data_IF_796871212241
#
_entry.id   IF_796871212241
#
_cell.length_a   1.000
_cell.length_b   1.000
_cell.length_c   1.000
_cell.angle_alpha   90.00
_cell.angle_beta   90.00
_cell.angle_gamma   90.00
#
_symmetry.space_group_name_H-M   'P 1'
#
loop_
_entity.id
_entity.type
_entity.pdbx_description
1 polymer ?
#
# COMPACT_ATOMS: atom_id res chain seq x y z
N UNK A 1 -42.55 75.03 40.11
CA UNK A 1 -42.75 73.94 39.12
C UNK A 1 -41.61 73.81 38.81
N UNK A 2 -40.43 72.90 38.93
CA UNK A 2 -39.42 72.32 37.83
C UNK A 2 -39.39 71.50 36.73
N UNK A 3 -39.13 72.05 35.45
CA UNK A 3 -39.24 70.66 34.77
C UNK A 3 -37.57 70.33 34.53
N UNK A 4 -37.54 69.22 34.68
CA UNK A 4 -36.18 68.05 34.57
C UNK A 4 -35.95 67.59 33.55
N UNK A 5 -35.15 68.10 32.31
CA UNK A 5 -34.98 67.91 31.10
C UNK A 5 -34.69 66.79 30.88
N UNK A 6 -34.74 65.92 30.96
CA UNK A 6 -34.17 64.07 30.37
C UNK A 6 -32.88 64.21 29.00
N UNK A 7 -31.90 63.90 29.01
CA UNK A 7 -31.17 64.26 28.17
C UNK A 7 -30.64 62.86 28.00
N UNK A 8 -31.20 62.21 26.68
CA UNK A 8 -30.88 61.33 25.90
C UNK A 8 -29.17 60.95 25.39
N UNK A 9 -28.89 59.84 25.91
CA UNK A 9 -27.63 59.27 25.40
C UNK A 9 -27.17 59.49 24.05
N UNK A 10 -26.45 60.51 23.32
CA UNK A 10 -25.96 60.21 22.20
C UNK A 10 -25.65 58.78 21.92
N UNK A 11 -26.25 58.08 20.73
CA UNK A 11 -25.30 57.30 20.57
C UNK A 11 -24.48 57.22 20.08
N UNK A 12 -22.71 56.89 19.89
CA UNK A 12 -21.84 56.60 19.70
C UNK A 12 -21.96 55.70 18.50
N UNK A 13 -21.41 56.31 17.40
CA UNK A 13 -21.69 55.29 16.17
C UNK A 13 -20.46 54.33 16.14
N UNK A 14 -20.80 53.02 16.25
CA UNK A 14 -20.35 51.40 16.37
C UNK A 14 -19.17 51.82 15.27
N UNK A 15 -17.87 51.54 16.45
CA UNK A 15 -16.69 51.24 15.63
C UNK A 15 -15.84 50.55 14.33
N UNK A 16 -17.31 49.55 14.40
CA UNK A 16 -17.33 48.93 13.51
C UNK A 16 -17.33 49.44 11.92
N UNK A 17 -18.25 50.51 11.76
CA UNK A 17 -17.93 51.62 10.43
C UNK A 17 -16.44 51.79 10.40
N UNK A 18 -15.11 52.02 10.82
CA UNK A 18 -14.11 52.72 10.82
C UNK A 18 -13.34 51.41 9.97
N UNK A 19 -13.68 49.90 10.39
CA UNK A 19 -12.86 48.61 9.23
C UNK A 19 -13.05 48.74 7.89
N UNK A 20 -14.18 49.80 7.40
CA UNK A 20 -14.48 49.61 5.93
C UNK A 20 -13.75 49.82 5.28
N UNK A 21 -12.47 48.99 4.30
CA UNK A 21 -11.75 49.85 3.48
C UNK A 21 -12.13 50.87 2.66
N UNK A 22 -11.43 52.22 2.50
CA UNK A 22 -12.05 53.17 1.46
C UNK A 22 -12.02 52.55 0.15
N UNK A 23 -12.94 53.22 -0.72
CA UNK A 23 -13.23 53.05 -1.73
C UNK A 23 -11.98 53.04 -2.90
N UNK A 24 -10.62 53.75 -2.53
CA UNK A 24 -9.74 53.66 -3.50
C UNK A 24 -8.79 52.67 -3.06
N UNK A 25 -8.85 51.90 -1.88
CA UNK A 25 -7.88 50.89 -1.52
C UNK A 25 -9.28 49.56 -1.80
N UNK A 26 -10.25 49.14 -2.06
CA UNK A 26 -11.07 48.47 -2.55
C UNK A 26 -10.54 48.40 -4.48
N UNK A 27 -10.73 49.30 -4.49
CA UNK A 27 -10.61 49.54 -6.13
C UNK A 27 -8.87 48.38 -6.42
N UNK A 28 -8.32 49.10 -5.77
CA UNK A 28 -6.80 48.98 -6.12
C UNK A 28 -6.38 47.27 -5.30
N UNK A 29 -7.21 46.84 -4.40
CA UNK A 29 -7.21 45.17 -4.47
C UNK A 29 -8.02 44.65 -5.55
N UNK A 30 -9.03 45.25 -5.60
CA UNK A 30 -9.59 44.38 -6.97
C UNK A 30 -8.27 44.74 -8.12
N UNK A 31 -8.34 45.58 -8.40
CA UNK A 31 -7.23 45.47 -9.97
C UNK A 31 -5.92 44.69 -9.49
N UNK A 32 -5.69 44.67 -8.24
CA UNK A 32 -4.23 43.29 -8.09
C UNK A 32 -5.10 42.14 -8.12
N UNK A 33 -6.04 41.90 -7.47
CA UNK A 33 -6.84 40.20 -7.83
C UNK A 33 -6.81 39.88 -8.76
N UNK A 34 -7.39 41.27 -10.21
CA UNK A 34 -7.48 40.77 -11.60
C UNK A 34 -6.06 40.85 -12.05
N UNK A 35 -5.22 41.52 -11.97
CA UNK A 35 -3.78 40.99 -12.71
C UNK A 35 -3.39 39.95 -12.31
N UNK A 36 -3.27 39.51 -10.80
CA UNK A 36 -2.74 38.48 -10.47
C UNK A 36 -3.39 37.18 -11.54
N UNK A 37 -4.93 37.19 -11.45
CA UNK A 37 -6.22 36.11 -12.31
C UNK A 37 -5.48 36.12 -13.49
N UNK A 38 -5.03 37.28 -14.06
CA UNK A 38 -4.86 37.24 -15.37
C UNK A 38 -3.29 36.76 -15.55
N UNK A 39 -2.36 37.37 -15.14
CA UNK A 39 -0.99 36.49 -14.92
C UNK A 39 -1.11 34.94 -14.56
N UNK A 40 -2.19 34.66 -13.55
CA UNK A 40 -2.11 33.04 -13.86
C UNK A 40 -2.71 32.62 -14.77
N UNK A 41 -3.56 32.86 -15.25
CA UNK A 41 -4.18 32.92 -16.53
C UNK A 41 -3.20 32.48 -17.82
N UNK A 42 -2.54 33.63 -17.84
CA UNK A 42 -1.30 33.21 -18.71
C UNK A 42 -0.14 32.41 -18.62
N UNK A 43 0.30 32.23 -17.20
CA UNK A 43 1.22 31.20 -16.45
C UNK A 43 0.19 29.83 -17.23
N UNK A 44 -0.55 29.52 -16.57
CA UNK A 44 -1.24 28.06 -16.89
C UNK A 44 -1.61 28.02 -18.53
N UNK A 45 -1.33 28.70 -19.76
CA UNK A 45 -1.82 28.62 -20.91
C UNK A 45 -0.48 28.79 -21.66
N UNK A 46 0.82 28.94 -21.26
CA UNK A 46 2.17 28.76 -21.86
C UNK A 46 2.48 28.26 -21.78
N UNK A 47 3.72 27.42 -22.59
CA UNK A 47 4.36 26.46 -22.20
C UNK A 47 5.70 27.03 -20.65
N UNK A 48 5.62 27.72 -20.45
CA UNK A 48 6.70 28.34 -19.18
C UNK A 48 6.83 26.92 -18.18
N UNK A 49 5.47 26.39 -17.92
CA UNK A 49 5.18 25.78 -16.56
C UNK A 49 5.50 24.16 -17.13
N UNK A 50 5.36 23.83 -18.53
CA UNK A 50 6.13 22.68 -19.34
C UNK A 50 6.23 21.41 -18.36
N UNK A 51 6.01 20.51 -17.85
CA UNK A 51 6.54 18.77 -18.00
C UNK A 51 7.66 18.88 -18.65
N UNK A 52 8.98 18.96 -18.38
CA UNK A 52 9.63 18.46 -18.97
C UNK A 52 10.90 17.30 -18.46
N UNK A 53 10.53 17.32 -17.33
CA UNK A 53 11.19 15.87 -16.72
C UNK A 53 10.32 15.43 -15.43
N UNK A 54 10.59 14.12 -15.45
CA UNK A 54 9.37 13.34 -14.43
C UNK A 54 10.53 12.57 -14.02
N UNK A 55 10.48 13.12 -11.92
CA UNK A 55 11.50 12.83 -11.30
C UNK A 55 10.81 11.33 -10.43
N UNK A 56 11.21 10.17 -10.27
CA UNK A 56 10.68 9.08 -9.84
C UNK A 56 11.43 8.75 -8.51
N UNK A 57 11.02 8.60 -7.57
CA UNK A 57 11.55 8.33 -5.78
C UNK A 57 10.83 7.66 -5.66
N UNK A 58 11.31 6.63 -4.79
CA UNK A 58 11.07 5.34 -3.84
C UNK A 58 10.79 3.88 -4.75
N UNK A 59 11.11 3.81 -6.34
CA UNK A 59 11.15 3.19 -7.09
C UNK A 59 12.79 2.52 -7.11
N UNK A 60 13.07 1.07 -7.68
CA UNK A 60 13.58 0.35 -8.16
C UNK A 60 13.80 1.11 -10.15
N UNK A 61 15.11 1.24 -10.62
CA UNK A 61 15.50 1.92 -11.66
C UNK A 61 14.39 0.91 -12.64
N UNK A 62 14.44 -0.15 -12.67
CA UNK A 62 13.13 -0.85 -13.70
C UNK A 62 11.69 -0.19 -13.71
N UNK A 63 11.05 -0.28 -12.49
CA UNK A 63 9.82 0.31 -11.50
C UNK A 63 10.10 1.73 -12.10
N UNK A 64 11.32 2.38 -12.08
CA UNK A 64 11.01 3.91 -12.36
C UNK A 64 10.92 4.48 -13.74
N UNK A 65 11.49 3.15 -14.72
CA UNK A 65 11.50 3.27 -16.05
C UNK A 65 9.45 3.17 -16.88
N UNK A 66 9.27 2.56 -15.92
CA UNK A 66 7.63 1.87 -16.30
C UNK A 66 6.74 3.30 -15.89
N UNK A 67 7.17 3.65 -14.26
CA UNK A 67 6.27 5.08 -14.09
C UNK A 67 6.43 5.85 -15.12
N UNK A 68 7.55 6.17 -15.60
CA UNK A 68 7.73 7.07 -16.77
C UNK A 68 7.10 6.81 -17.94
N UNK A 69 7.42 5.63 -18.25
CA UNK A 69 6.35 5.26 -19.04
C UNK A 69 4.72 5.60 -19.43
N UNK A 70 4.46 5.40 -18.37
CA UNK A 70 2.99 5.59 -17.82
C UNK A 70 2.70 7.00 -17.86
N UNK A 71 3.83 7.70 -17.74
CA UNK A 71 3.30 9.49 -17.63
C UNK A 71 3.68 10.07 -18.89
N UNK A 72 4.25 9.15 -19.96
CA UNK A 72 4.52 10.38 -21.36
C UNK A 72 3.32 10.83 -21.97
N UNK A 73 1.80 10.49 -21.31
CA UNK A 73 0.69 11.17 -21.94
C UNK A 73 0.60 13.04 -21.06
N UNK A 74 1.55 13.08 -19.62
CA UNK A 74 1.38 14.14 -19.17
C UNK A 74 2.45 15.20 -19.78
N UNK A 75 3.75 14.58 -20.26
CA UNK A 75 4.71 15.30 -20.74
C UNK A 75 4.04 16.68 -21.64
N UNK A 76 5.11 17.97 -21.61
CA UNK A 76 4.24 19.01 -22.29
C UNK A 76 3.30 19.76 -21.56
N UNK A 77 2.93 18.83 -20.89
CA UNK A 77 1.79 19.50 -20.69
C UNK A 77 2.02 20.52 -19.16
N UNK A 78 1.47 21.66 -18.96
CA UNK A 78 1.71 22.90 -18.00
C UNK A 78 1.43 22.20 -16.23
N UNK A 79 2.21 21.76 -15.78
CA UNK A 79 1.96 22.17 -13.96
C UNK A 79 1.49 22.71 -13.40
N UNK A 80 1.05 24.17 -13.60
CA UNK A 80 -0.35 24.54 -13.21
C UNK A 80 -2.08 23.61 -13.33
N UNK A 81 -1.86 23.51 -14.47
CA UNK A 81 -3.11 22.65 -15.28
C UNK A 81 -3.16 21.18 -14.93
N UNK A 82 -1.77 21.16 -14.32
CA UNK A 82 -2.18 19.10 -14.12
C UNK A 82 -2.57 19.18 -13.14
N UNK A 83 -3.73 17.77 -13.38
CA UNK A 83 -4.98 17.74 -11.96
C UNK A 83 -4.15 15.96 -12.03
N UNK A 84 -4.24 15.37 -10.42
CA UNK A 84 -4.14 14.59 -9.63
C UNK A 84 -4.72 13.06 -10.39
N UNK A 85 -5.96 13.01 -10.62
CA UNK A 85 -6.45 12.30 -12.03
C UNK A 85 -5.44 11.46 -13.00
N UNK A 86 -4.89 12.39 -13.78
CA UNK A 86 -4.16 11.93 -14.78
C UNK A 86 -2.84 11.41 -14.28
N UNK A 87 -1.91 11.50 -13.21
CA UNK A 87 -1.00 11.08 -12.73
C UNK A 87 -0.69 9.70 -11.73
N UNK A 88 -1.92 9.66 -10.22
CA UNK A 88 -2.02 8.92 -9.69
C UNK A 88 -2.44 7.43 -10.73
N UNK A 89 -3.86 7.75 -11.23
CA UNK A 89 -4.23 6.29 -11.15
C UNK A 89 -3.53 5.69 -12.60
N UNK A 90 -2.81 5.98 -13.33
CA UNK A 90 -2.11 5.21 -14.43
C UNK A 90 -0.53 4.58 -13.33
N UNK A 91 -0.04 5.44 -12.52
CA UNK A 91 0.73 4.75 -11.85
C UNK A 91 0.38 3.73 -11.05
N UNK A 92 -0.49 4.25 -10.08
CA UNK A 92 -1.50 3.07 -9.87
C UNK A 92 -1.98 2.05 -10.11
N UNK A 93 -2.00 1.54 -11.39
CA UNK A 93 -2.43 0.89 -12.40
C UNK A 93 -1.10 -0.33 -12.19
N UNK A 94 0.08 0.26 -12.20
CA UNK A 94 1.08 -0.54 -12.46
C UNK A 94 1.23 -1.80 -11.53
N UNK A 95 1.48 -2.98 -11.55
CA UNK A 95 1.19 -4.12 -10.71
C UNK A 95 1.91 -4.02 -9.48
N UNK A 96 3.63 -3.31 -9.59
CA UNK A 96 4.43 -3.02 -8.53
C UNK A 96 4.31 -1.90 -8.07
N UNK A 97 3.27 -1.17 -8.16
CA UNK A 97 3.11 -0.09 -7.06
C UNK A 97 1.80 -0.37 -6.43
N UNK A 98 2.21 -0.08 -5.15
CA UNK A 98 1.28 0.14 -4.22
C UNK A 98 0.77 1.19 -3.50
N UNK A 99 1.22 2.71 -3.80
CA UNK A 99 0.70 3.82 -4.01
C UNK A 99 1.35 5.15 -4.29
N UNK A 100 0.68 6.12 -4.89
CA UNK A 100 1.73 7.03 -5.62
C UNK A 100 1.48 8.24 -5.26
N UNK A 101 2.42 9.30 -4.95
CA UNK A 101 1.89 10.68 -4.41
C UNK A 101 2.90 11.21 -5.79
N UNK A 102 2.37 12.63 -5.90
CA UNK A 102 3.08 13.87 -6.54
C UNK A 102 3.54 14.81 -5.97
N UNK A 103 4.26 15.71 -6.64
CA UNK A 103 4.85 17.25 -6.26
C UNK A 103 5.40 17.63 -7.77
N UNK A 104 4.80 19.34 -7.33
CA UNK A 104 5.12 19.97 -8.77
C UNK A 104 6.02 20.87 -7.89
N UNK A 105 7.60 20.31 -9.04
CA UNK A 105 8.93 21.16 -8.51
C UNK A 105 9.14 21.79 -9.56
N UNK A 106 8.64 23.14 -9.46
CA UNK A 106 8.84 24.30 -10.40
C UNK A 106 10.07 24.87 -11.05
N UNK A 107 10.42 25.11 -12.62
CA UNK A 107 9.86 25.37 -13.29
C UNK A 107 9.08 24.06 -14.34
N UNK A 108 9.64 22.64 -14.27
CA UNK A 108 9.01 22.45 -15.42
C UNK A 108 9.21 20.61 -14.15
N UNK A 109 9.17 20.52 -13.59
CA UNK A 109 9.50 19.22 -12.87
C UNK A 109 8.53 18.47 -12.25
N UNK A 110 8.14 17.53 -12.89
CA UNK A 110 7.29 16.80 -12.11
C UNK A 110 7.99 15.73 -11.30
N UNK A 111 7.85 15.69 -9.61
CA UNK A 111 8.21 14.36 -8.92
C UNK A 111 6.99 13.72 -8.49
N UNK A 112 7.39 12.04 -8.70
CA UNK A 112 6.68 11.43 -8.11
C UNK A 112 7.07 10.30 -7.41
N UNK A 113 6.73 10.03 -6.06
CA UNK A 113 7.11 9.19 -5.32
C UNK A 113 5.83 8.13 -5.10
N UNK A 114 6.39 6.94 -5.34
CA UNK A 114 5.92 5.47 -5.08
C UNK A 114 6.41 4.90 -4.22
N UNK A 115 5.47 4.22 -3.82
CA UNK A 115 5.53 3.30 -2.52
C UNK A 115 5.33 1.35 -3.61
N UNK A 116 6.77 1.22 -3.64
CA UNK A 116 6.16 -0.40 -4.34
C UNK A 116 5.46 -1.34 -3.09
N UNK A 117 4.95 -2.45 -4.16
CA UNK A 117 4.51 -3.33 -3.23
C UNK A 117 6.01 -4.47 -2.97
N UNK A 118 5.23 -5.12 -1.56
CA UNK A 118 6.56 -5.72 -0.61
C UNK A 118 5.95 -6.93 -1.46
N UNK A 119 6.80 -7.85 -1.94
CA UNK A 119 6.53 -9.22 -2.01
C UNK A 119 7.33 -10.24 -0.90
N UNK A 120 5.90 -10.95 -0.60
CA UNK A 120 5.85 -11.96 0.74
C UNK A 120 5.74 -13.28 0.02
N UNK A 121 5.20 -13.88 -0.99
CA UNK A 121 5.18 -15.26 -1.65
C UNK A 121 5.11 -14.96 -3.05
N UNK A 122 5.92 -16.41 -3.54
CA UNK A 122 5.78 -16.84 -5.06
C UNK A 122 4.72 -17.76 -5.15
N UNK A 123 3.43 -17.55 -5.72
CA UNK A 123 2.24 -18.38 -6.37
C UNK A 123 2.57 -19.22 -7.20
N UNK A 124 2.55 -20.67 -7.20
CA UNK A 124 2.66 -21.62 -8.05
C UNK A 124 1.25 -22.23 -8.26
N UNK A 125 1.15 -22.40 -9.97
CA UNK A 125 -0.06 -23.18 -10.49
C UNK A 125 0.90 -24.34 -11.54
N UNK A 126 0.87 -25.72 -11.28
CA UNK A 126 1.35 -26.21 -12.74
C UNK A 126 2.82 -25.57 -12.72
N UNK A 127 3.07 -25.52 -13.87
CA UNK A 127 4.99 -24.43 -14.72
C UNK A 127 4.59 -23.08 -13.97
N UNK A 128 3.65 -22.35 -13.71
CA UNK A 128 3.37 -20.72 -14.12
C UNK A 128 3.76 -20.16 -12.38
N UNK A 129 4.13 -19.20 -12.34
CA UNK A 129 5.06 -19.04 -11.35
C UNK A 129 4.75 -17.32 -10.93
N UNK A 130 4.04 -16.70 -10.30
CA UNK A 130 4.06 -15.38 -9.92
C UNK A 130 4.28 -14.68 -8.57
N UNK A 131 5.19 -13.36 -8.51
CA UNK A 131 5.17 -12.99 -7.44
C UNK A 131 3.96 -12.43 -6.69
N UNK A 132 3.62 -12.32 -5.78
CA UNK A 132 2.67 -11.98 -4.90
C UNK A 132 3.05 -10.81 -3.41
N UNK A 133 2.26 -9.40 -3.69
CA UNK A 133 2.28 -8.87 -2.30
C UNK A 133 1.81 -9.23 -1.19
N UNK A 134 1.86 -8.31 0.19
CA UNK A 134 1.65 -8.96 0.99
C UNK A 134 -0.28 -8.17 1.11
N UNK A 135 -0.68 -7.63 0.15
CA UNK A 135 -2.20 -7.58 -0.17
C UNK A 135 -2.73 -8.78 -1.05
N UNK A 136 -1.67 -9.33 -0.96
CA UNK A 136 -2.52 -10.20 -2.52
C UNK A 136 -2.63 -10.45 -3.26
N UNK A 137 -1.65 -8.58 -4.35
CA UNK A 137 -1.56 -7.88 -5.37
C UNK A 137 -0.86 -8.96 -6.53
N UNK A 138 -0.86 -9.42 -7.18
CA UNK A 138 -0.01 -10.26 -8.42
C UNK A 138 0.86 -9.32 -9.11
N UNK A 139 2.22 -9.11 -8.73
CA UNK A 139 3.17 -8.49 -8.86
C UNK A 139 3.71 -8.45 -10.64
N UNK A 140 3.89 -9.27 -10.65
CA UNK A 140 4.80 -10.30 -11.71
C UNK A 140 4.82 -11.39 -11.65
N UNK A 141 4.94 -11.80 -13.34
CA UNK A 141 5.29 -13.39 -13.64
C UNK A 141 6.71 -13.41 -13.31
N UNK A 142 7.14 -14.89 -12.70
CA UNK A 142 8.47 -15.08 -12.29
C UNK A 142 9.15 -16.24 -12.73
N UNK A 143 10.53 -16.78 -12.45
CA UNK A 143 11.07 -18.24 -12.60
C UNK A 143 11.02 -17.59 -11.12
N UNK A 144 10.45 -19.30 -10.66
CA UNK A 144 10.74 -19.07 -9.39
C UNK A 144 12.10 -20.01 -8.49
N UNK A 145 13.19 -20.34 -9.68
CA UNK A 145 13.93 -20.97 -9.57
C UNK A 145 14.94 -19.99 -8.44
N UNK A 146 14.97 -19.01 -9.30
CA UNK A 146 16.18 -17.72 -8.26
C UNK A 146 15.80 -17.36 -6.86
N UNK A 147 14.51 -17.31 -6.72
CA UNK A 147 13.89 -17.08 -5.50
C UNK A 147 13.56 -17.75 -4.10
N UNK A 148 14.76 -18.92 -4.04
CA UNK A 148 14.59 -19.96 -2.84
C UNK A 148 14.11 -19.66 -2.06
N UNK A 149 14.32 -18.58 -1.51
CA UNK A 149 14.32 -18.04 -0.20
C UNK A 149 13.05 -16.98 -0.04
N UNK A 150 11.99 -17.03 -0.73
CA UNK A 150 10.73 -16.53 -0.89
C UNK A 150 9.90 -17.87 -0.88
N UNK A 151 8.94 -17.61 0.33
CA UNK A 151 7.82 -18.67 0.75
C UNK A 151 6.79 -18.59 -0.61
N UNK A 152 6.26 -20.12 -0.89
CA UNK A 152 5.69 -21.12 -2.14
C UNK A 152 3.90 -21.19 -1.01
N UNK A 153 3.24 -20.79 -2.22
CA UNK A 153 1.78 -20.82 -1.91
C UNK A 153 1.57 -21.68 -3.57
N UNK A 154 1.19 -22.93 -2.99
CA UNK A 154 0.59 -23.59 -3.96
C UNK A 154 -1.10 -23.87 -3.73
N UNK A 155 -1.14 -24.05 -5.26
CA UNK A 155 -2.57 -23.84 -5.64
C UNK A 155 -2.70 -24.70 -7.03
N UNK A 156 -3.89 -25.58 -6.82
CA UNK A 156 -4.13 -26.22 -8.27
C UNK A 156 -3.82 -26.07 -9.35
N UNK A 157 -3.70 -27.03 -10.23
CA UNK A 157 -3.16 -26.73 -11.81
C UNK A 157 -4.76 -26.24 -12.18
N UNK A 158 -4.23 -25.42 -13.54
CA UNK A 158 -5.34 -24.23 -14.29
C UNK A 158 -5.58 -23.42 -13.72
N UNK A 159 -4.93 -22.90 -12.47
CA UNK A 159 -5.43 -21.39 -11.55
C UNK A 159 -4.22 -20.58 -12.81
N UNK A 160 -5.14 -19.54 -13.19
CA UNK A 160 -4.84 -18.60 -13.90
C UNK A 160 -4.89 -17.26 -13.00
N UNK A 161 -3.81 -16.21 -13.10
CA UNK A 161 -3.93 -14.74 -12.66
C UNK A 161 -3.00 -13.64 -13.43
N UNK A 162 -3.48 -12.61 -13.29
CA UNK A 162 -2.44 -11.64 -14.26
C UNK A 162 -2.40 -10.76 -13.47
N UNK A 163 -0.96 -10.08 -13.83
CA UNK A 163 -0.30 -9.27 -12.99
C UNK A 163 -1.36 -7.61 -12.73
N UNK A 164 -1.05 -7.36 -11.83
CA UNK A 164 -2.02 -6.37 -11.29
C UNK A 164 -3.37 -6.81 -10.65
N UNK A 165 -3.65 -8.06 -11.07
CA UNK A 165 -5.36 -8.72 -10.20
C UNK A 165 -5.22 -8.39 -8.46
N UNK A 166 -5.60 -8.48 -7.77
CA UNK A 166 -5.76 -9.26 -6.34
C UNK A 166 -6.44 -10.92 -6.67
N UNK A 167 -5.70 -11.55 -5.61
CA UNK A 167 -6.36 -12.71 -5.41
C UNK A 167 -7.46 -12.56 -4.27
N UNK A 168 -8.45 -13.95 -4.65
CA UNK A 168 -9.02 -14.12 -3.66
C UNK A 168 -9.61 -14.94 -2.85
N UNK A 169 -9.80 -15.31 -2.21
CA UNK A 169 -10.38 -16.80 -1.33
C UNK A 169 -9.35 -17.06 -0.52
N UNK A 170 -8.99 -18.24 -0.68
CA UNK A 170 -7.83 -19.16 0.24
C UNK A 170 -6.73 -18.45 -0.39
N UNK A 171 -6.11 -18.31 -1.63
CA UNK A 171 -5.28 -17.47 -1.93
C UNK A 171 -4.35 -16.40 -0.81
N UNK A 172 -5.73 -15.55 -1.03
CA UNK A 172 -5.51 -14.31 0.08
C UNK A 172 -5.36 -14.21 1.32
N UNK A 173 -5.92 -15.67 2.11
CA UNK A 173 -6.01 -16.00 3.33
C UNK A 173 -4.47 -15.99 3.41
N UNK A 174 -3.64 -17.12 2.79
CA UNK A 174 -2.54 -17.67 2.62
C UNK A 174 -1.32 -16.40 2.62
N UNK A 175 -1.57 -15.46 1.74
CA UNK A 175 -0.94 -13.95 1.60
C UNK A 175 -0.86 -13.57 2.68
N UNK A 176 -2.01 -13.29 3.46
CA UNK A 176 -2.12 -12.27 4.57
C UNK A 176 -1.57 -13.38 5.92
N UNK A 177 -1.62 -14.57 5.94
CA UNK A 177 -0.81 -15.05 6.69
C UNK A 177 0.70 -15.23 7.25
N UNK A 178 1.11 -15.36 5.81
CA UNK A 178 1.99 -15.55 5.52
C UNK A 178 3.39 -14.23 5.80
N UNK A 179 2.63 -12.67 5.41
CA UNK A 179 2.78 -11.35 6.02
C UNK A 179 2.71 -11.26 7.39
N UNK A 180 1.72 -11.87 8.18
CA UNK A 180 2.07 -11.76 9.60
C UNK A 180 2.94 -12.57 9.77
N UNK A 181 3.26 -13.78 9.91
CA UNK A 181 4.77 -14.61 10.02
C UNK A 181 5.93 -13.69 9.80
N UNK A 182 6.11 -13.67 8.91
CA UNK A 182 6.92 -12.92 8.59
C UNK A 182 7.36 -11.63 9.17
N UNK A 183 6.21 -10.42 9.34
CA UNK A 183 6.50 -9.56 10.10
C UNK A 183 6.34 -10.02 11.89
N UNK A 184 5.73 -10.83 12.30
CA UNK A 184 6.55 -11.43 13.67
C UNK A 184 7.76 -12.05 13.95
N UNK A 185 8.68 -12.13 12.93
CA UNK A 185 9.65 -12.15 13.03
C UNK A 185 10.09 -13.47 13.44
N UNK A 186 9.36 -14.20 13.17
CA UNK A 186 9.15 -16.23 13.28
C UNK A 186 11.14 -16.77 12.86
N UNK A 187 11.73 -17.24 13.54
CA UNK A 187 13.23 -17.42 13.56
C UNK A 187 13.00 -18.46 12.74
N UNK A 188 12.01 -19.74 12.26
CA UNK A 188 12.68 -20.30 11.85
C UNK A 188 12.41 -20.11 10.38
N UNK A 189 11.58 -19.27 9.79
CA UNK A 189 10.74 -18.91 8.68
C UNK A 189 9.91 -19.92 7.94
N UNK A 190 9.44 -19.31 7.50
CA UNK A 190 8.25 -20.57 6.54
C UNK A 190 8.59 -20.34 4.83
N UNK A 191 8.82 -22.30 4.66
CA UNK A 191 9.12 -22.37 3.43
C UNK A 191 7.91 -21.94 2.27
N UNK A 192 6.88 -22.69 2.81
CA UNK A 192 5.50 -22.75 1.88
C UNK A 192 4.14 -22.40 3.00
N UNK A 193 3.04 -22.68 1.92
CA UNK A 193 1.54 -22.40 2.55
C UNK A 193 1.11 -22.94 1.74
N UNK A 194 -0.15 -23.69 2.35
CA UNK A 194 -1.20 -24.65 1.78
C UNK A 194 -2.41 -24.43 2.05
N UNK A 195 -3.83 -24.09 1.34
CA UNK A 195 -4.95 -24.26 2.07
C UNK A 195 -5.62 -24.97 1.44
N UNK A 196 -6.50 -25.98 2.03
CA UNK A 196 -7.02 -27.26 1.26
C UNK A 196 -8.54 -26.81 2.39
N UNK A 197 -9.52 -26.94 1.98
CA UNK A 197 -10.72 -27.10 2.33
C UNK A 197 -11.10 -25.92 3.53
N UNK A 198 -10.35 -24.77 2.83
CA UNK A 198 -10.06 -23.51 4.19
C UNK A 198 -9.37 -23.92 5.37
N UNK A 199 -9.01 -24.74 5.41
CA UNK A 199 -7.49 -24.88 6.45
C UNK A 199 -6.16 -24.73 5.53
N UNK A 200 -5.50 -23.37 6.72
CA UNK A 200 -4.15 -23.36 6.46
C UNK A 200 -3.10 -24.03 6.97
N UNK A 201 -2.26 -24.56 6.62
CA UNK A 201 -1.14 -25.00 6.53
C UNK A 201 0.28 -24.55 6.51
N UNK A 202 1.46 -24.24 7.02
CA UNK A 202 2.49 -23.93 6.79
C UNK A 202 3.70 -24.82 6.75
N UNK A 203 4.50 -24.97 6.22
CA UNK A 203 5.61 -25.48 6.47
C UNK A 203 7.03 -24.46 6.75
N UNK A 204 7.72 -24.92 7.76
CA UNK A 204 9.23 -24.45 8.17
C UNK A 204 10.21 -25.03 7.45
N UNK A 205 11.09 -23.91 7.29
CA UNK A 205 12.86 -24.26 7.00
C UNK A 205 12.95 -25.31 7.99
N UNK A 206 12.51 -25.66 9.33
CA UNK A 206 13.02 -26.88 10.37
C UNK A 206 12.71 -27.84 9.59
N UNK A 207 11.36 -27.94 9.08
CA UNK A 207 10.55 -29.74 8.53
C UNK A 207 9.10 -29.14 9.72
N UNK A 208 9.41 -28.73 10.44
CA UNK A 208 7.88 -28.39 11.32
C UNK A 208 6.56 -27.80 10.34
N UNK A 209 5.30 -28.72 10.44
CA UNK A 209 4.23 -28.05 9.48
C UNK A 209 3.31 -27.60 10.94
N UNK A 210 2.93 -26.29 10.46
CA UNK A 210 2.41 -25.23 11.60
C UNK A 210 0.48 -25.68 10.92
N UNK A 211 -0.25 -26.27 11.68
CA UNK A 211 -1.79 -26.24 11.12
C UNK A 211 -2.66 -25.12 11.71
N UNK A 212 -2.50 -24.18 10.87
CA UNK A 212 -3.44 -23.18 11.61
C UNK A 212 -4.97 -23.25 11.29
N UNK A 213 -5.54 -24.26 10.76
CA UNK A 213 -7.07 -24.23 10.65
C UNK A 213 -7.66 -23.30 9.83
N UNK A 214 -8.73 -22.48 10.14
CA UNK A 214 -9.24 -21.69 9.58
C UNK A 214 -8.49 -20.34 9.59
N UNK A 215 -8.22 -19.62 8.36
CA UNK A 215 -7.64 -18.52 8.74
C UNK A 215 -8.25 -17.17 9.45
N UNK A 216 -8.91 -17.70 10.26
CA UNK A 216 -9.19 -16.48 11.52
C UNK A 216 -8.15 -16.84 13.09
N UNK A 217 -8.08 -14.99 13.36
CA UNK A 217 -7.77 -15.35 14.99
C UNK A 217 -6.00 -15.46 14.80
N UNK A 218 -5.38 -14.81 13.17
CA UNK A 218 -3.99 -15.29 13.09
C UNK A 218 -3.17 -14.90 14.11
N UNK A 219 -3.39 -13.49 14.33
CA UNK A 219 -2.50 -12.85 15.72
C UNK A 219 -2.30 -13.42 16.54
N UNK A 220 -3.30 -14.39 17.13
CA UNK A 220 -3.61 -15.33 18.59
C UNK A 220 -2.69 -16.60 17.99
N UNK A 221 -3.18 -16.87 17.36
CA UNK A 221 -2.03 -18.41 16.44
C UNK A 221 -1.01 -18.23 16.55
N UNK A 222 -0.45 -17.02 15.79
CA UNK A 222 0.93 -16.79 15.55
C UNK A 222 1.90 -16.66 17.07
N UNK A 223 1.02 -15.54 17.97
CA UNK A 223 1.83 -15.78 19.44
C UNK A 223 1.66 -17.28 19.85
N UNK A 224 0.51 -17.88 19.58
CA UNK A 224 1.07 -18.99 20.36
C UNK A 224 1.91 -19.93 19.94
N UNK A 225 2.04 -20.01 18.23
CA UNK A 225 3.17 -20.48 17.50
C UNK A 225 5.02 -20.44 17.77
N UNK A 226 4.62 -18.88 18.25
CA UNK A 226 6.12 -17.87 18.80
C UNK A 226 6.46 -18.64 19.76
N UNK A 227 5.61 -19.17 20.55
CA UNK A 227 5.68 -19.47 22.19
C UNK A 227 5.96 -21.11 22.25
N UNK A 228 5.33 -21.57 21.44
CA UNK A 228 5.47 -23.45 21.44
C UNK A 228 6.74 -23.98 20.66
N UNK A 229 6.62 -23.22 20.04
CA UNK A 229 7.49 -23.92 18.57
C UNK A 229 9.42 -23.94 18.63
N UNK A 230 9.45 -23.05 19.42
CA UNK A 230 10.87 -22.83 19.93
C UNK A 230 11.43 -23.67 20.91
N UNK A 231 10.43 -24.34 21.60
CA UNK A 231 10.51 -25.67 22.69
C UNK A 231 10.63 -26.62 22.32
N UNK A 232 10.26 -26.85 21.06
CA UNK A 232 9.91 -28.54 20.17
C UNK A 232 11.03 -28.82 19.80
N UNK A 233 11.83 -30.43 20.35
CA UNK A 233 12.90 -30.88 19.43
C UNK A 233 12.39 -30.83 18.07
N UNK A 234 13.79 -30.44 16.99
CA UNK A 234 13.45 -30.30 15.88
C UNK A 234 12.93 -31.73 15.04
N UNK A 235 12.04 -31.74 14.41
CA UNK A 235 12.12 -33.15 13.62
C UNK A 235 12.97 -33.76 13.02
N UNK A 236 14.19 -33.21 12.77
CA UNK A 236 15.65 -34.07 12.19
C UNK A 236 15.61 -34.61 13.66
N UNK A 237 15.24 -34.59 14.56
CA UNK A 237 16.72 -35.00 15.88
C UNK A 237 15.14 -36.01 16.45
N UNK A 238 14.29 -36.35 16.14
CA UNK A 238 12.76 -37.33 16.64
C UNK A 238 11.68 -36.59 17.19
N UNK A 239 11.84 -35.17 17.33
CA UNK A 239 11.22 -34.28 17.50
C UNK A 239 9.56 -34.23 16.67
N UNK A 240 8.51 -33.40 17.18
CA UNK A 240 6.81 -33.27 16.67
C UNK A 240 7.24 -32.59 15.00
N UNK A 241 6.47 -33.38 13.85
CA UNK A 241 6.86 -33.16 12.67
C UNK A 241 5.90 -31.78 12.39
N UNK A 242 4.18 -31.68 13.25
CA UNK A 242 3.85 -30.97 13.32
C UNK A 242 3.43 -30.22 14.56
N UNK A 243 2.99 -29.05 14.79
CA UNK A 243 1.83 -27.72 15.32
C UNK A 243 0.82 -27.95 15.19
N UNK A 244 -0.36 -28.35 15.86
CA UNK A 244 -1.37 -28.08 15.15
C UNK A 244 -1.96 -26.96 16.40
N UNK A 245 -2.17 -25.78 15.66
CA UNK A 245 -2.83 -24.73 16.17
C UNK A 245 -4.22 -24.11 16.04
N UNK A 246 -4.85 -24.94 15.46
CA UNK A 246 -6.17 -24.40 14.63
C UNK A 246 -7.43 -23.93 15.79
N UNK A 247 -7.13 -25.26 16.68
CA UNK A 247 -8.09 -24.82 18.22
C UNK A 247 -7.04 -23.40 18.88
N UNK A 248 -7.24 -22.78 19.58
CA UNK A 248 -5.71 -21.96 19.70
C UNK A 248 -5.96 -22.38 21.67
N UNK A 249 -7.13 -22.89 22.19
CA UNK A 249 -6.86 -22.97 23.50
C UNK A 249 -6.76 -24.47 23.46
N UNK A 250 -6.65 -25.40 22.68
CA UNK A 250 -6.00 -27.04 22.49
C UNK A 250 -4.62 -27.16 21.47
N UNK A 251 -3.66 -25.93 21.65
CA UNK A 251 -2.64 -26.31 20.65
C UNK A 251 -1.99 -27.88 21.07
N UNK A 252 -1.51 -28.86 20.14
CA UNK A 252 -1.19 -30.19 20.10
C UNK A 252 0.32 -30.15 19.02
N UNK A 253 1.11 -30.95 19.48
CA UNK A 253 2.51 -31.16 18.42
C UNK A 253 2.37 -32.83 19.02
N UNK A 254 2.63 -33.06 17.52
CA UNK A 254 2.85 -34.52 17.03
C UNK A 254 3.34 -34.51 16.19
N UNK A 255 3.49 -36.01 16.09
CA UNK A 255 4.33 -36.44 14.73
C UNK A 255 2.92 -37.35 13.59
N UNK A 256 3.27 -37.22 12.13
CA UNK A 256 2.94 -37.10 11.15
C UNK A 256 3.47 -38.81 10.89
N UNK A 257 1.55 -40.18 10.78
CA UNK A 257 2.27 -41.43 10.69
C UNK A 257 2.89 -40.97 9.25
N UNK A 258 4.15 -41.81 8.99
CA UNK A 258 4.89 -41.89 8.08
C UNK A 258 3.91 -42.76 6.70
N UNK A 259 3.14 -42.05 6.00
CA UNK A 259 2.67 -43.17 5.11
C UNK A 259 3.92 -43.91 4.24
N UNK A 260 4.05 -45.14 5.11
CA UNK A 260 5.24 -45.79 3.96
C UNK A 260 4.63 -46.01 2.12
N UNK A 261 5.80 -45.30 1.63
CA UNK A 261 5.58 -45.18 0.38
C UNK A 261 6.59 -47.02 -0.19
#
# INVERSE_FOLDING_TARGET
MTQRALSLPRRRPSALLRLLPSGRALLVATALVLIAAGLYGLARGTSMFAVRTVEVQGASPALAAQVRAALRPVEGTNLLALKAGAIVPPVEELPAVRSASYDRDFPHTLRVRVVPEEPVAVLRSGSASWLISARARVISIVDASGLRAVPRIWLPAGFDVQPGSFLTDDAAAAARALRAFVAAGFANGVTWARIRQGELTLGTHSGLELRLGAPADLPLKIAIVQNIAPTLALPSTGGPTYLDVSVPERPVAGINPQVGG
#
